data_IF_878499148046
#
_entry.id   IF_878499148046
#
_cell.length_a   1.000
_cell.length_b   1.000
_cell.length_c   1.000
_cell.angle_alpha   90.00
_cell.angle_beta   90.00
_cell.angle_gamma   90.00
#
_symmetry.space_group_name_H-M   'P 1'
#
loop_
_entity.id
_entity.type
_entity.pdbx_description
1 polymer ?
#
# COMPACT_ATOMS: atom_id res chain seq x y z
N UNK A 1 -17.02 60.42 -2.69
CA UNK A 1 -16.57 59.77 -0.86
C UNK A 1 -15.92 58.56 -1.61
N UNK A 2 -14.55 57.85 -0.88
CA UNK A 2 -14.22 56.23 -1.18
C UNK A 2 -14.46 55.38 -0.44
N UNK A 3 -15.63 54.96 -1.07
CA UNK A 3 -16.47 53.68 -0.49
C UNK A 3 -15.89 52.63 -0.69
N UNK A 4 -15.03 51.96 0.53
CA UNK A 4 -14.61 50.69 1.09
C UNK A 4 -14.51 49.46 0.01
N UNK A 5 -13.22 49.23 -0.27
CA UNK A 5 -12.91 47.65 -1.01
C UNK A 5 -13.11 46.62 0.22
N UNK A 6 -14.43 46.37 0.21
CA UNK A 6 -14.79 45.36 0.53
C UNK A 6 -13.61 44.49 0.46
N UNK A 7 -12.63 43.91 0.86
CA UNK A 7 -11.41 42.90 0.75
C UNK A 7 -12.60 41.72 1.38
N UNK A 8 -12.94 41.22 0.39
CA UNK A 8 -13.37 39.49 0.76
C UNK A 8 -12.57 39.04 1.47
N UNK A 9 -12.73 38.53 2.71
CA UNK A 9 -12.48 37.44 3.60
C UNK A 9 -12.39 35.99 2.49
N UNK A 10 -11.36 36.03 1.62
CA UNK A 10 -11.22 34.75 0.74
C UNK A 10 -10.79 34.09 1.68
N UNK A 11 -10.81 33.59 2.89
CA UNK A 11 -10.44 32.64 3.49
C UNK A 11 -11.67 31.37 3.24
N UNK A 12 -11.48 30.74 2.20
CA UNK A 12 -11.73 29.42 2.08
C UNK A 12 -10.25 28.58 1.66
N UNK A 13 -10.00 28.08 3.74
CA UNK A 13 -9.08 27.16 3.55
C UNK A 13 -9.80 25.86 3.06
N UNK A 14 -10.78 25.77 2.06
CA UNK A 14 -11.32 24.91 1.24
C UNK A 14 -9.89 23.80 0.65
N UNK A 15 -8.85 23.85 1.43
CA UNK A 15 -8.37 22.46 1.37
C UNK A 15 -9.01 21.30 1.62
N UNK A 16 -9.24 20.49 0.92
CA UNK A 16 -9.85 18.92 1.14
C UNK A 16 -8.58 18.57 2.33
N UNK A 17 -8.67 18.89 3.47
CA UNK A 17 -7.74 18.04 4.45
C UNK A 17 -8.44 16.38 4.04
N UNK A 18 -8.68 15.63 3.14
CA UNK A 18 -8.59 14.21 3.24
C UNK A 18 -8.59 14.35 4.90
N UNK A 19 -9.41 13.74 5.87
CA UNK A 19 -9.48 13.54 7.12
C UNK A 19 -7.84 13.55 7.54
N UNK A 20 -6.68 13.68 8.18
CA UNK A 20 -4.91 12.95 8.52
C UNK A 20 -5.70 11.34 9.23
N UNK A 21 -6.98 11.50 10.05
CA UNK A 21 -7.70 10.60 10.38
C UNK A 21 -7.85 9.37 9.74
N UNK A 22 -8.90 9.42 8.88
CA UNK A 22 -8.96 8.50 7.46
C UNK A 22 -7.70 8.26 6.84
N UNK A 23 -6.83 8.58 6.77
CA UNK A 23 -5.09 8.60 6.23
C UNK A 23 -4.74 7.45 7.17
N UNK A 24 -4.76 7.27 8.73
CA UNK A 24 -4.47 7.06 9.51
C UNK A 24 -4.75 5.64 9.42
N UNK A 25 -6.27 5.68 9.51
CA UNK A 25 -6.95 4.10 9.74
C UNK A 25 -6.24 3.21 8.37
N UNK A 26 -6.36 3.94 7.75
CA UNK A 26 -6.14 3.21 6.03
C UNK A 26 -4.64 2.61 6.07
N UNK A 27 -3.60 3.53 6.55
CA UNK A 27 -2.01 2.69 7.10
C UNK A 27 -2.61 1.54 7.88
N UNK A 28 -3.30 1.92 9.14
CA UNK A 28 -3.06 0.92 9.97
C UNK A 28 -3.75 -0.80 9.21
N UNK A 29 -5.20 -0.60 8.49
CA UNK A 29 -5.84 -1.80 7.63
C UNK A 29 -4.52 -2.07 6.91
N UNK A 30 -3.58 -1.34 5.70
CA UNK A 30 -2.54 -2.16 5.28
C UNK A 30 -1.45 -2.04 5.88
N UNK A 31 -1.40 -1.65 6.96
CA UNK A 31 -0.19 -2.46 7.42
C UNK A 31 -0.30 -3.71 7.91
N UNK A 32 -1.67 -3.68 9.04
CA UNK A 32 -2.35 -5.10 9.06
C UNK A 32 -2.17 -6.35 7.88
N UNK A 33 -2.50 -5.70 6.55
CA UNK A 33 -2.14 -6.38 5.07
C UNK A 33 -0.78 -6.92 5.21
N UNK A 34 0.11 -5.92 5.18
CA UNK A 34 1.37 -6.08 5.05
C UNK A 34 2.08 -6.91 5.95
N UNK A 35 1.46 -6.71 7.00
CA UNK A 35 1.47 -8.34 8.23
C UNK A 35 0.99 -9.71 7.91
N UNK A 36 0.18 -9.60 7.27
CA UNK A 36 -0.41 -10.92 6.92
C UNK A 36 0.24 -11.53 5.04
N UNK A 37 0.73 -10.66 4.45
CA UNK A 37 1.70 -10.28 3.06
C UNK A 37 2.97 -11.23 3.67
N UNK A 38 3.68 -10.52 4.61
CA UNK A 38 5.17 -11.08 5.31
C UNK A 38 4.67 -12.28 5.56
N UNK A 39 3.86 -12.62 6.34
CA UNK A 39 3.49 -14.05 6.90
C UNK A 39 3.44 -15.63 5.75
N UNK A 40 2.68 -14.56 4.59
CA UNK A 40 2.31 -15.35 3.43
C UNK A 40 4.00 -15.67 2.69
N UNK A 41 4.59 -14.60 2.23
CA UNK A 41 5.78 -14.48 1.78
C UNK A 41 6.72 -15.63 2.88
N UNK A 42 6.80 -15.76 4.07
CA UNK A 42 7.49 -16.22 4.97
C UNK A 42 7.06 -17.97 4.49
N UNK A 43 6.17 -18.16 4.50
CA UNK A 43 5.24 -19.16 4.43
C UNK A 43 5.69 -20.17 2.72
N UNK A 44 5.69 -19.08 1.78
CA UNK A 44 6.11 -19.43 0.51
C UNK A 44 7.37 -19.70 0.34
N UNK A 45 8.45 -18.80 1.14
CA UNK A 45 9.65 -19.09 0.95
C UNK A 45 10.63 -20.78 2.32
N UNK A 46 9.45 -21.13 2.95
CA UNK A 46 9.33 -21.96 3.75
C UNK A 46 9.12 -23.31 2.62
N UNK A 47 7.89 -23.62 2.27
CA UNK A 47 7.67 -24.65 1.25
C UNK A 47 8.59 -24.82 0.09
N UNK A 48 8.72 -23.09 -0.38
CA UNK A 48 9.95 -23.22 -1.65
C UNK A 48 11.15 -24.28 -0.91
N UNK A 49 11.67 -24.04 -0.18
CA UNK A 49 13.00 -24.51 0.72
C UNK A 49 12.76 -26.10 0.89
N UNK A 50 11.74 -26.48 1.17
CA UNK A 50 11.15 -27.97 1.46
C UNK A 50 11.16 -28.49 -0.15
N UNK A 51 10.61 -27.59 -0.91
CA UNK A 51 10.34 -28.37 -2.29
C UNK A 51 11.80 -28.97 -2.67
N UNK A 52 12.44 -27.36 -2.76
CA UNK A 52 14.54 -27.44 -3.32
C UNK A 52 15.16 -28.37 -2.83
N UNK A 53 14.69 -28.73 -1.51
CA UNK A 53 15.41 -30.61 -0.61
C UNK A 53 14.93 -31.56 -1.28
N UNK A 54 13.65 -31.62 -1.67
CA UNK A 54 12.98 -33.16 -2.47
C UNK A 54 13.09 -33.11 -3.63
N UNK A 55 13.06 -31.84 -4.76
CA UNK A 55 12.95 -32.31 -5.74
C UNK A 55 13.86 -31.75 -6.74
N UNK A 56 15.34 -32.01 -6.27
CA UNK A 56 16.60 -31.65 -6.78
C UNK A 56 17.34 -30.19 -7.17
N UNK A 57 16.86 -29.62 -5.90
CA UNK A 57 16.82 -27.91 -6.35
C UNK A 57 16.06 -27.54 -7.63
N UNK A 58 14.94 -27.89 -8.24
CA UNK A 58 14.56 -27.31 -8.73
C UNK A 58 13.36 -26.16 -8.41
N UNK A 59 13.40 -25.17 -8.41
CA UNK A 59 12.31 -23.90 -7.73
C UNK A 59 10.88 -24.31 -8.33
N UNK A 60 9.75 -24.37 -7.40
CA UNK A 60 8.26 -24.55 -8.36
C UNK A 60 8.36 -23.29 -8.52
N UNK A 61 8.25 -22.74 -9.94
CA UNK A 61 8.19 -21.46 -10.55
C UNK A 61 7.08 -20.68 -10.50
N UNK A 62 5.43 -21.33 -10.31
CA UNK A 62 4.08 -21.16 -9.97
C UNK A 62 4.03 -20.13 -8.59
N UNK A 63 5.07 -21.03 -7.33
CA UNK A 63 5.04 -20.26 -6.01
C UNK A 63 5.75 -19.17 -5.91
N UNK A 64 7.05 -19.44 -6.86
CA UNK A 64 7.87 -17.82 -7.10
C UNK A 64 7.33 -16.73 -7.50
N UNK A 65 5.99 -17.19 -8.76
CA UNK A 65 5.60 -16.23 -9.36
C UNK A 65 4.57 -15.75 -8.73
N UNK A 66 3.93 -16.51 -7.87
CA UNK A 66 2.85 -16.19 -6.39
C UNK A 66 3.21 -15.24 -5.48
N UNK A 67 5.03 -15.66 -4.87
CA UNK A 67 5.55 -14.48 -4.09
C UNK A 67 6.40 -13.63 -4.60
N UNK A 68 6.41 -13.08 -5.93
CA UNK A 68 6.81 -11.77 -6.94
C UNK A 68 5.68 -11.27 -6.75
N UNK A 69 3.86 -11.82 -7.37
CA UNK A 69 2.97 -11.14 -6.89
C UNK A 69 2.80 -10.23 -6.09
N UNK A 70 2.89 -10.54 -4.92
CA UNK A 70 2.76 -10.13 -3.12
C UNK A 70 3.67 -9.85 -3.13
N UNK A 71 4.60 -9.73 -3.68
CA UNK A 71 5.88 -8.61 -2.86
C UNK A 71 5.33 -7.09 -3.87
N UNK A 72 5.21 -7.68 -5.10
CA UNK A 72 4.96 -6.03 -6.19
C UNK A 72 3.70 -5.20 -5.18
N UNK A 73 2.69 -6.36 -4.64
CA UNK A 73 1.78 -5.33 -3.77
C UNK A 73 2.40 -4.33 -2.25
N UNK A 74 3.37 -5.46 -1.87
CA UNK A 74 3.60 -5.14 -0.74
C UNK A 74 4.68 -4.05 -1.09
N UNK A 75 5.42 -3.47 -1.92
CA UNK A 75 5.98 -2.27 -2.30
C UNK A 75 5.16 -1.17 -2.73
N UNK A 76 3.71 -1.18 -3.55
CA UNK A 76 2.95 -0.17 -3.80
C UNK A 76 2.28 0.08 -2.06
N UNK A 77 1.89 -0.82 -1.43
CA UNK A 77 1.76 -0.50 -0.28
C UNK A 77 2.46 0.18 1.06
N UNK A 78 3.51 -0.27 0.47
CA UNK A 78 4.63 0.53 1.61
C UNK A 78 4.93 2.07 0.79
N UNK A 79 4.64 2.68 -0.54
CA UNK A 79 4.59 3.66 -0.91
C UNK A 79 3.53 4.71 -0.41
N UNK A 80 2.51 3.81 -0.27
CA UNK A 80 1.28 4.75 0.02
C UNK A 80 1.46 4.80 1.54
N UNK A 81 2.03 4.28 2.22
CA UNK A 81 2.29 4.38 3.91
C UNK A 81 2.92 5.66 3.93
N UNK A 82 4.56 5.63 3.17
CA UNK A 82 5.72 6.35 3.32
C UNK A 82 4.73 8.15 3.12
N UNK A 83 3.33 8.40 2.32
CA UNK A 83 3.33 9.24 2.18
C UNK A 83 3.78 9.37 0.97
N UNK A 84 4.24 9.04 0.08
CA UNK A 84 5.24 9.17 -0.79
C UNK A 84 4.27 9.41 -2.48
N UNK A 85 2.82 8.77 -2.69
CA UNK A 85 2.09 8.38 -3.36
C UNK A 85 0.70 8.36 -2.38
N UNK A 86 -0.53 8.98 -2.85
CA UNK A 86 -2.16 9.08 -2.94
C UNK A 86 -2.53 8.17 -3.63
N UNK A 87 -2.29 7.50 -3.93
CA UNK A 87 -2.68 5.93 -5.28
C UNK A 87 -2.72 5.04 -3.89
N UNK A 88 -4.62 4.76 -3.54
CA UNK A 88 -4.72 3.79 -2.67
C UNK A 88 -4.32 2.07 -3.29
N UNK A 89 -3.34 1.53 -2.51
CA UNK A 89 -3.12 -0.02 -2.65
C UNK A 89 -5.00 -0.97 -2.90
N UNK A 90 -4.35 -2.16 -3.82
CA UNK A 90 -5.44 -2.70 -4.01
C UNK A 90 -5.89 -3.29 -1.77
N UNK A 91 -7.61 -3.35 -1.77
CA UNK A 91 -8.38 -3.76 -2.44
C UNK A 91 -9.16 -2.79 -2.71
N UNK A 92 -8.76 -1.41 -2.61
CA UNK A 92 -9.88 0.06 -2.56
C UNK A 92 -9.30 0.56 -4.03
N UNK A 93 -8.18 0.36 -4.75
CA UNK A 93 -8.23 0.60 -6.17
C UNK A 93 -7.92 -0.68 -7.09
N UNK A 94 -8.00 -0.88 -8.02
CA UNK A 94 -7.45 -2.00 -8.69
C UNK A 94 -5.92 -1.50 -9.18
N UNK A 95 -5.50 -3.14 -9.37
CA UNK A 95 -3.77 -2.70 -9.56
C UNK A 95 -3.56 -3.03 -11.06
N UNK A 96 -2.85 -1.46 -11.41
CA UNK A 96 -2.49 -1.25 -12.69
C UNK A 96 -1.20 -1.98 -12.99
#
# INVERSE_FOLDING_TARGET
MPEIQDHQPTTSPDKPQEALWKRLIFTLIIGAMVSLAQSVLFFVAVVQFIIILVDQRQPNRRLADFGCMVGDWVAKAARYMAIATDTKPWPFQEMD
#
